data_IF_812945184079
#
_entry.id   IF_812945184079
#
_cell.length_a   1.000
_cell.length_b   1.000
_cell.length_c   1.000
_cell.angle_alpha   90.00
_cell.angle_beta   90.00
_cell.angle_gamma   90.00
#
_symmetry.space_group_name_H-M   'P 1'
#
loop_
_entity.id
_entity.type
_entity.pdbx_description
1 polymer ?
#
# COMPACT_ATOMS: atom_id res chain seq x y z
N UNK A 1 -21.90 1.86 -26.07
CA UNK A 1 -20.70 2.50 -27.09
C UNK A 1 -19.72 3.76 -26.31
N UNK A 2 -19.10 3.41 -25.74
CA UNK A 2 -18.38 4.80 -25.46
C UNK A 2 -17.54 4.82 -26.96
N UNK A 3 -17.82 6.52 -26.89
CA UNK A 3 -17.10 7.14 -27.70
C UNK A 3 -15.70 7.45 -27.90
N UNK A 4 -14.50 6.37 -27.77
CA UNK A 4 -13.30 6.50 -27.69
C UNK A 4 -12.71 6.92 -29.12
N UNK A 5 -12.53 8.33 -29.19
CA UNK A 5 -11.69 8.96 -29.95
C UNK A 5 -10.31 8.07 -30.20
N UNK A 6 -10.52 8.23 -31.76
CA UNK A 6 -9.33 7.79 -31.69
C UNK A 6 -7.66 7.78 -31.92
N UNK A 7 -7.72 8.28 -30.08
CA UNK A 7 -6.18 8.60 -29.78
C UNK A 7 -5.16 7.74 -30.57
N UNK A 8 -4.48 8.23 -31.17
CA UNK A 8 -3.37 7.43 -31.68
C UNK A 8 -2.48 6.96 -30.59
N UNK A 9 -1.66 5.69 -30.89
CA UNK A 9 -0.77 4.89 -29.91
C UNK A 9 -0.01 6.33 -29.28
N UNK A 10 0.87 6.47 -28.21
CA UNK A 10 1.31 7.72 -27.59
C UNK A 10 3.25 7.00 -28.64
N UNK A 11 3.34 7.67 -29.68
CA UNK A 11 5.06 7.59 -30.05
C UNK A 11 5.76 8.02 -29.60
N UNK A 12 7.10 7.65 -29.13
CA UNK A 12 8.35 8.40 -28.81
C UNK A 12 8.40 9.94 -28.87
N UNK A 13 8.01 10.53 -29.65
CA UNK A 13 8.30 12.18 -30.31
C UNK A 13 7.21 12.50 -29.13
N UNK A 14 6.18 11.89 -29.57
CA UNK A 14 4.66 12.58 -28.59
C UNK A 14 4.91 12.78 -27.10
N UNK A 15 5.70 11.50 -26.85
CA UNK A 15 5.95 11.18 -25.08
C UNK A 15 7.05 11.99 -24.68
N UNK A 16 7.96 12.14 -25.65
CA UNK A 16 9.15 13.67 -25.54
C UNK A 16 8.53 14.94 -25.28
N UNK A 17 7.61 15.04 -25.98
CA UNK A 17 7.00 16.81 -25.95
C UNK A 17 6.52 16.51 -24.54
N UNK A 18 5.14 15.56 -24.63
CA UNK A 18 4.16 15.54 -22.96
C UNK A 18 5.33 15.91 -21.99
N UNK A 19 6.78 14.90 -21.72
CA UNK A 19 7.75 14.78 -20.69
C UNK A 19 8.43 16.11 -20.22
N UNK A 20 9.23 16.74 -21.57
CA UNK A 20 9.58 18.17 -21.93
C UNK A 20 8.73 19.31 -20.88
N UNK A 21 7.85 19.25 -20.58
CA UNK A 21 6.56 20.43 -20.42
C UNK A 21 6.83 20.10 -18.25
N UNK A 22 7.37 18.71 -18.43
CA UNK A 22 7.12 18.62 -16.90
C UNK A 22 7.78 19.33 -15.84
N UNK A 23 7.15 19.64 -14.83
CA UNK A 23 8.26 20.75 -13.77
C UNK A 23 8.79 19.74 -13.06
N UNK A 24 9.95 19.39 -12.67
CA UNK A 24 10.44 18.84 -11.82
C UNK A 24 11.84 19.67 -11.03
N UNK A 25 12.00 20.17 -9.90
CA UNK A 25 13.01 20.70 -9.27
C UNK A 25 14.47 19.33 -9.39
N UNK A 26 15.21 19.06 -10.02
CA UNK A 26 16.12 17.95 -9.85
C UNK A 26 16.59 17.64 -7.92
N UNK A 27 16.45 18.62 -7.82
CA UNK A 27 16.68 18.20 -5.96
C UNK A 27 15.80 17.38 -5.17
N UNK A 28 14.36 17.73 -5.44
CA UNK A 28 13.46 17.15 -5.13
C UNK A 28 12.74 15.58 -5.37
N UNK A 29 13.04 15.47 -6.58
CA UNK A 29 12.73 14.16 -7.27
C UNK A 29 13.86 13.37 -7.82
N UNK A 30 15.20 13.38 -7.31
CA UNK A 30 16.07 13.06 -7.96
C UNK A 30 16.36 11.52 -8.79
N UNK A 31 15.59 10.89 -8.77
CA UNK A 31 15.15 9.18 -9.26
C UNK A 31 14.52 9.67 -10.27
N UNK A 32 13.04 10.19 -10.87
CA UNK A 32 12.93 10.81 -11.93
C UNK A 32 13.22 11.66 -12.68
N UNK A 33 14.10 12.57 -12.17
CA UNK A 33 14.71 13.35 -13.09
C UNK A 33 16.32 12.55 -13.54
N UNK A 34 16.30 11.74 -12.95
CA UNK A 34 17.51 10.40 -13.21
C UNK A 34 17.15 10.02 -14.55
N UNK A 35 15.75 9.20 -14.33
CA UNK A 35 15.33 8.54 -15.60
C UNK A 35 15.06 9.44 -16.72
N UNK A 36 14.16 10.68 -16.12
CA UNK A 36 14.43 11.21 -17.73
C UNK A 36 15.35 11.64 -18.26
N UNK A 37 16.52 12.15 -17.48
CA UNK A 37 17.56 12.33 -18.21
C UNK A 37 18.38 11.22 -19.10
N UNK A 38 18.07 9.77 -18.59
CA UNK A 38 18.73 8.53 -18.88
C UNK A 38 17.91 8.40 -20.40
N UNK A 39 16.41 8.66 -20.46
CA UNK A 39 15.70 8.40 -21.83
C UNK A 39 15.08 9.16 -22.57
N UNK A 40 15.21 10.63 -21.95
CA UNK A 40 15.16 12.04 -23.29
C UNK A 40 16.20 12.65 -24.06
N UNK A 41 16.07 12.20 -25.26
CA UNK A 41 16.83 12.59 -26.30
C UNK A 41 16.70 13.70 -27.05
N UNK A 42 17.20 14.71 -26.29
CA UNK A 42 16.92 16.34 -26.55
C UNK A 42 17.25 16.95 -28.24
N UNK A 43 18.37 15.81 -28.91
CA UNK A 43 18.52 15.91 -30.42
C UNK A 43 17.94 15.83 -31.20
N UNK A 44 16.92 14.54 -30.88
CA UNK A 44 16.32 13.79 -31.52
C UNK A 44 14.67 14.39 -31.55
N UNK A 45 14.70 14.62 -30.19
CA UNK A 45 12.98 15.34 -30.08
C UNK A 45 12.52 13.90 -29.46
N UNK A 46 12.59 13.16 -29.31
CA UNK A 46 12.00 11.49 -28.76
C UNK A 46 12.89 10.92 -27.38
N UNK A 47 11.59 9.94 -26.77
CA UNK A 47 12.09 9.01 -25.55
C UNK A 47 12.58 7.70 -26.65
N UNK A 48 13.90 7.64 -25.83
CA UNK A 48 14.66 6.09 -26.30
C UNK A 48 14.59 4.75 -25.93
N UNK A 49 13.54 4.60 -24.85
CA UNK A 49 12.39 3.51 -24.78
C UNK A 49 11.36 4.03 -25.15
N UNK A 50 10.23 2.42 -25.16
CA UNK A 50 8.95 2.70 -25.39
C UNK A 50 8.40 3.40 -24.25
N UNK A 51 6.94 4.22 -24.56
CA UNK A 51 6.23 5.08 -23.66
C UNK A 51 5.83 4.49 -22.32
N UNK A 52 5.54 3.24 -22.40
CA UNK A 52 4.95 2.28 -21.70
C UNK A 52 6.16 2.03 -20.51
N UNK A 53 7.21 1.12 -20.95
CA UNK A 53 8.68 0.58 -20.06
C UNK A 53 8.81 1.86 -19.23
N UNK A 54 9.06 2.95 -19.94
CA UNK A 54 9.16 4.15 -19.06
C UNK A 54 8.26 4.96 -18.19
N UNK A 55 6.85 4.74 -18.44
CA UNK A 55 5.82 4.78 -17.64
C UNK A 55 6.38 4.23 -16.16
N UNK A 56 6.25 2.86 -16.43
CA UNK A 56 6.89 2.18 -15.29
C UNK A 56 7.93 2.16 -14.42
N UNK A 57 9.18 2.51 -15.20
CA UNK A 57 10.29 3.47 -14.42
C UNK A 57 9.87 4.29 -13.62
N UNK A 58 8.93 5.55 -14.34
CA UNK A 58 8.63 6.59 -13.63
C UNK A 58 7.43 6.04 -12.06
N UNK A 59 7.01 4.92 -12.63
CA UNK A 59 5.72 4.67 -11.66
C UNK A 59 6.45 4.16 -10.06
N UNK A 60 7.40 3.46 -10.19
CA UNK A 60 8.65 2.97 -9.28
C UNK A 60 9.59 4.40 -8.94
N UNK A 61 10.07 4.89 -9.54
CA UNK A 61 10.77 6.23 -9.34
C UNK A 61 9.86 7.24 -8.10
N UNK A 62 11.08 8.12 -7.21
CA UNK A 62 10.73 9.17 -6.53
C UNK A 62 9.17 8.14 -5.41
N UNK A 63 8.98 7.25 -5.03
CA UNK A 63 8.22 6.69 -4.24
C UNK A 63 7.04 7.43 -2.76
N UNK A 64 7.89 8.26 -2.84
CA UNK A 64 7.94 9.18 -1.45
C UNK A 64 7.06 10.34 -1.75
N UNK A 65 7.50 11.14 -2.83
CA UNK A 65 6.98 12.68 -3.91
C UNK A 65 5.70 12.30 -4.50
N UNK A 66 5.37 13.32 -4.26
CA UNK A 66 3.86 13.36 -5.03
C UNK A 66 4.46 13.15 -7.20
N UNK A 67 3.59 13.24 -7.44
CA UNK A 67 3.96 13.10 -9.38
C UNK A 67 3.29 14.92 -9.74
N UNK A 68 4.21 15.16 -10.58
CA UNK A 68 4.16 15.95 -11.35
C UNK A 68 2.31 15.53 -12.10
N UNK A 69 1.66 16.51 -12.52
CA UNK A 69 0.69 16.47 -13.58
C UNK A 69 1.17 15.82 -14.97
N UNK A 70 1.96 16.53 -15.86
CA UNK A 70 2.49 15.97 -16.43
C UNK A 70 3.22 14.94 -16.80
N UNK A 71 3.74 14.47 -15.97
CA UNK A 71 3.81 13.02 -15.58
C UNK A 71 2.86 12.29 -15.13
N UNK A 72 1.65 12.16 -14.55
CA UNK A 72 0.74 11.70 -14.62
C UNK A 72 0.23 10.92 -16.02
N UNK A 73 -0.42 12.59 -16.76
CA UNK A 73 -0.88 12.40 -17.64
C UNK A 73 -0.15 11.54 -18.61
N UNK A 74 1.12 11.71 -19.08
CA UNK A 74 2.45 10.83 -19.69
C UNK A 74 1.94 9.46 -19.14
N UNK A 75 1.99 8.70 -18.15
CA UNK A 75 1.80 7.47 -17.40
C UNK A 75 0.36 6.81 -17.83
N UNK A 76 -0.32 7.74 -17.66
CA UNK A 76 -2.06 7.11 -17.37
C UNK A 76 -2.18 6.90 -18.77
N UNK A 77 -1.59 7.90 -20.04
CA UNK A 77 -2.21 7.42 -21.65
C UNK A 77 -0.74 6.40 -21.88
N UNK A 78 0.03 6.23 -21.41
CA UNK A 78 1.19 5.47 -21.96
C UNK A 78 0.50 4.31 -21.38
N UNK A 79 0.10 3.58 -20.17
CA UNK A 79 -0.33 3.03 -20.01
C UNK A 79 -2.23 2.08 -20.39
N UNK A 80 -2.75 3.65 -20.74
CA UNK A 80 -3.31 3.52 -21.74
C UNK A 80 -3.79 2.72 -22.75
N UNK A 81 -2.91 2.96 -23.77
CA UNK A 81 -2.21 2.87 -24.57
C UNK A 81 -1.49 1.04 -24.77
N UNK A 82 -0.62 0.68 -23.97
CA UNK A 82 -0.34 -0.63 -23.73
C UNK A 82 -1.51 -1.59 -23.04
N UNK A 83 -2.89 -1.12 -22.66
CA UNK A 83 -3.95 -1.45 -21.54
C UNK A 83 -4.93 -2.15 -23.36
N UNK A 84 -5.23 -1.55 -23.86
CA UNK A 84 -6.25 -0.94 -25.06
C UNK A 84 -5.71 -1.61 -26.24
N UNK A 85 -4.29 -1.18 -26.31
CA UNK A 85 -3.52 -1.40 -28.08
C UNK A 85 -2.82 -2.98 -27.67
N UNK A 86 -1.85 -2.54 -26.64
CA UNK A 86 -1.63 -4.11 -26.60
C UNK A 86 -1.54 -5.24 -25.95
N UNK A 87 -2.77 -4.99 -25.09
CA UNK A 87 -3.04 -5.79 -24.43
C UNK A 87 -2.17 -6.45 -23.28
N UNK A 88 -1.66 -5.81 -22.48
CA UNK A 88 -0.67 -6.07 -21.29
C UNK A 88 -1.71 -6.38 -20.23
N UNK A 89 -1.49 -7.97 -19.30
CA UNK A 89 -2.26 -7.93 -18.32
C UNK A 89 -1.50 -6.97 -17.50
N UNK A 90 -0.39 -6.60 -17.28
CA UNK A 90 0.21 -6.04 -16.48
C UNK A 90 -0.04 -4.21 -16.46
N UNK A 91 -0.48 -3.96 -17.66
CA UNK A 91 -1.35 -2.52 -17.56
C UNK A 91 -2.19 -1.84 -17.05
N UNK A 92 -3.27 -2.81 -16.68
CA UNK A 92 -4.38 -2.59 -15.54
C UNK A 92 -4.33 -2.72 -14.51
N UNK A 93 -3.04 -3.44 -13.96
CA UNK A 93 -2.47 -3.92 -12.37
C UNK A 93 -2.01 -2.09 -12.14
N UNK A 94 -1.26 -1.73 -12.76
CA UNK A 94 -0.73 -0.55 -13.10
C UNK A 94 -1.47 0.98 -12.92
N UNK A 95 -2.46 0.81 -13.87
CA UNK A 95 -3.34 1.41 -14.40
C UNK A 95 -4.07 1.90 -12.93
N UNK A 96 -4.33 0.54 -12.19
CA UNK A 96 -5.28 0.44 -10.69
C UNK A 96 -4.23 1.57 -10.00
N UNK A 97 -3.22 0.91 -9.56
CA UNK A 97 -2.19 1.35 -8.97
C UNK A 97 -2.57 3.17 -9.06
N UNK A 98 -2.16 3.83 -9.79
CA UNK A 98 -1.91 4.98 -9.99
C UNK A 98 -3.21 5.88 -9.67
N UNK A 99 -4.41 5.14 -9.53
CA UNK A 99 -5.57 5.49 -9.34
C UNK A 99 -5.90 4.98 -8.05
N UNK A 100 -5.10 4.46 -7.04
CA UNK A 100 -5.30 4.12 -5.39
C UNK A 100 -4.68 4.29 -4.12
N UNK A 101 -3.43 5.18 -5.39
CA UNK A 101 -2.67 5.15 -4.20
C UNK A 101 -2.29 7.11 -3.93
N UNK A 102 -2.20 7.43 -2.73
CA UNK A 102 -2.44 9.00 -2.58
C UNK A 102 -1.24 10.22 -3.04
N UNK A 103 -0.10 9.34 -3.33
CA UNK A 103 1.14 10.07 -3.95
C UNK A 103 0.96 10.65 -5.23
N UNK A 104 -0.18 10.29 -5.92
CA UNK A 104 -0.80 10.71 -7.17
C UNK A 104 -0.87 11.75 -7.40
N UNK A 105 -1.93 12.45 -6.26
CA UNK A 105 -2.59 13.58 -6.06
C UNK A 105 -4.04 13.23 -6.80
N UNK A 106 -4.12 12.51 -7.74
CA UNK A 106 -5.32 11.59 -8.96
C UNK A 106 -5.95 10.61 -8.12
N UNK A 107 -6.22 10.46 -6.62
CA UNK A 107 -6.70 8.93 -6.38
C UNK A 107 -8.43 9.25 -6.87
N UNK A 108 -8.41 8.32 -7.52
CA UNK A 108 -10.32 7.84 -7.89
C UNK A 108 -10.23 6.46 -7.16
N UNK A 109 -10.86 5.70 -6.34
CA UNK A 109 -11.12 4.69 -6.12
C UNK A 109 -12.09 3.84 -7.01
N UNK A 110 -12.72 4.35 -7.29
CA UNK A 110 -13.68 3.76 -8.90
C UNK A 110 -13.13 3.61 -9.87
N UNK A 111 -12.12 3.92 -10.91
CA UNK A 111 -11.29 3.95 -11.26
C UNK A 111 -10.33 2.66 -11.18
N UNK A 112 -9.83 2.54 -10.29
CA UNK A 112 -8.86 1.74 -9.57
C UNK A 112 -9.72 0.51 -9.57
N UNK A 113 -10.29 0.37 -8.68
CA UNK A 113 -11.58 -1.05 -8.76
C UNK A 113 -12.01 -1.64 -10.19
N UNK A 114 -12.15 -1.20 -10.90
CA UNK A 114 -12.38 -1.11 -12.75
C UNK A 114 -11.34 -1.30 -12.98
N UNK A 115 -10.02 -1.18 -12.81
CA UNK A 115 -8.93 -1.44 -13.25
C UNK A 115 -8.59 -2.87 -13.25
N UNK A 116 -8.47 -3.13 -11.43
CA UNK A 116 -8.66 -4.37 -10.66
C UNK A 116 -8.82 -5.41 -10.58
N UNK A 117 -10.27 -5.19 -11.03
CA UNK A 117 -11.56 -6.12 -11.01
C UNK A 117 -11.51 -6.70 -12.72
N UNK A 118 -10.99 -6.41 -13.50
CA UNK A 118 -10.79 -6.62 -14.95
C UNK A 118 -9.82 -8.15 -15.05
N UNK A 119 -10.49 -9.03 -15.89
CA UNK A 119 -10.38 -10.71 -16.39
C UNK A 119 -9.08 -10.92 -15.93
N UNK A 120 -7.75 -10.23 -15.88
CA UNK A 120 -6.66 -10.26 -15.99
C UNK A 120 -6.07 -10.66 -13.82
N UNK A 121 -6.43 -11.18 -13.92
CA UNK A 121 -5.89 -11.61 -12.29
C UNK A 121 -4.52 -11.87 -12.28
N UNK A 122 -3.56 -10.78 -11.95
CA UNK A 122 -2.21 -11.33 -11.68
C UNK A 122 -1.98 -10.81 -10.24
N UNK A 123 -1.13 -12.20 -9.55
CA UNK A 123 -0.99 -11.69 -8.06
C UNK A 123 -1.49 -10.38 -7.17
N UNK A 124 -0.44 -9.15 -7.16
CA UNK A 124 -0.37 -8.57 -6.49
C UNK A 124 -2.01 -7.79 -7.03
N UNK A 125 -2.57 -7.81 -8.16
CA UNK A 125 -4.00 -7.08 -8.25
C UNK A 125 -5.13 -7.88 -7.56
N UNK A 126 -5.09 -9.13 -7.10
CA UNK A 126 -6.10 -9.63 -6.56
C UNK A 126 -5.85 -9.70 -4.90
N UNK A 127 -4.54 -8.89 -3.99
CA UNK A 127 -4.33 -8.59 -3.05
C UNK A 127 -5.66 -6.98 -3.44
N UNK A 128 -4.65 -6.01 -4.19
CA UNK A 128 -5.65 -5.10 -4.09
C UNK A 128 -7.45 -4.71 -4.56
N UNK A 129 -7.78 -5.70 -4.99
CA UNK A 129 -8.97 -6.09 -4.98
C UNK A 129 -9.53 -6.39 -4.04
N UNK A 130 -9.10 -7.43 -2.97
CA UNK A 130 -9.27 -7.51 -1.66
C UNK A 130 -9.41 -6.36 -1.21
N UNK A 131 -8.44 -5.83 -1.19
CA UNK A 131 -8.65 -4.62 -0.45
C UNK A 131 -9.49 -3.63 -0.29
N UNK A 132 -10.26 -3.35 -1.99
CA UNK A 132 -11.39 -2.59 -2.10
C UNK A 132 -12.48 -3.24 -1.79
N UNK A 133 -12.76 -4.78 -1.69
CA UNK A 133 -13.79 -5.08 -0.85
C UNK A 133 -13.81 -5.27 0.46
N UNK A 134 -12.75 -5.27 1.11
CA UNK A 134 -12.40 -5.08 2.58
C UNK A 134 -12.86 -3.92 3.01
N UNK A 135 -12.45 -2.60 2.37
CA UNK A 135 -12.52 -1.21 3.02
C UNK A 135 -14.06 -0.57 2.08
N UNK A 136 -14.11 -1.41 0.64
CA UNK A 136 -15.46 -0.60 0.15
C UNK A 136 -14.96 0.77 -0.77
N UNK A 137 -13.97 0.35 -1.22
CA UNK A 137 -12.87 1.19 -1.67
C UNK A 137 -13.11 1.02 -3.48
N UNK A 138 -14.37 1.87 -3.46
CA UNK A 138 -14.37 2.20 -5.53
C UNK A 138 -15.39 0.86 -5.53
N UNK A 139 -15.69 0.32 -4.51
CA UNK A 139 -17.13 -0.34 -4.57
C UNK A 139 -17.18 -0.77 -3.31
N UNK A 140 -19.35 -1.02 -3.49
CA UNK A 140 -19.10 -1.78 -1.70
C UNK A 140 -18.93 -2.27 -1.33
N UNK A 141 -18.52 -2.68 -0.03
CA UNK A 141 -17.77 -3.10 1.49
C UNK A 141 -18.48 -4.55 0.78
N UNK A 142 -17.74 -5.73 0.97
CA UNK A 142 -18.26 -6.89 0.51
C UNK A 142 -17.19 -7.95 1.38
N UNK A 143 -17.04 -8.13 2.33
CA UNK A 143 -15.88 -9.20 3.08
C UNK A 143 -15.76 -10.90 2.87
N UNK A 144 -17.06 -11.53 2.13
CA UNK A 144 -17.01 -12.61 1.27
C UNK A 144 -16.09 -12.38 0.25
N UNK A 145 -16.37 -11.73 -0.61
CA UNK A 145 -15.39 -11.19 -1.94
C UNK A 145 -13.75 -11.04 -1.69
N UNK A 146 -13.71 -10.48 -0.04
CA UNK A 146 -12.77 -9.42 0.20
C UNK A 146 -11.48 -10.86 0.82
N UNK A 147 -12.46 -12.15 1.70
CA UNK A 147 -11.91 -12.85 1.79
C UNK A 147 -11.34 -14.27 0.67
N UNK A 148 -12.19 -14.26 -0.03
CA UNK A 148 -11.73 -15.17 -1.24
C UNK A 148 -10.25 -14.41 -1.83
N UNK A 149 -10.31 -12.82 -1.76
CA UNK A 149 -9.59 -12.31 -2.81
C UNK A 149 -8.02 -12.87 -2.36
N UNK A 150 -8.66 -12.59 -0.66
CA UNK A 150 -7.33 -12.17 -0.14
C UNK A 150 -6.36 -13.92 0.55
N UNK A 151 -7.39 -14.71 0.25
CA UNK A 151 -6.79 -16.53 0.49
C UNK A 151 -5.87 -16.55 -0.93
N UNK A 152 -7.09 -16.20 -1.81
CA UNK A 152 -6.02 -16.50 -3.18
C UNK A 152 -4.86 -15.81 -3.19
N UNK A 153 -4.66 -14.70 -3.07
CA UNK A 153 -3.39 -14.10 -2.93
C UNK A 153 -2.45 -14.35 -2.00
N UNK A 154 -2.64 -15.02 -1.07
CA UNK A 154 -1.95 -15.22 0.38
C UNK A 154 -1.28 -16.76 -0.52
N UNK A 155 -2.23 -17.56 -0.82
CA UNK A 155 -1.74 -18.73 -1.55
C UNK A 155 -0.81 -19.12 -2.61
N UNK A 156 -1.12 -18.45 -3.30
CA UNK A 156 -0.05 -17.76 -4.65
C UNK A 156 1.12 -17.04 -4.48
N UNK A 157 1.00 -15.70 -3.81
CA UNK A 157 1.92 -14.73 -3.84
C UNK A 157 2.51 -14.71 -1.91
N UNK A 158 1.94 -15.41 -1.56
CA UNK A 158 2.28 -15.42 0.23
C UNK A 158 2.36 -13.95 0.20
N UNK A 159 1.75 -12.76 0.18
CA UNK A 159 1.54 -11.10 0.39
C UNK A 159 1.49 -11.73 1.85
N UNK A 160 2.02 -10.40 2.06
CA UNK A 160 2.25 -9.72 3.57
C UNK A 160 0.83 -9.06 3.72
N UNK A 161 0.50 -8.35 2.98
CA UNK A 161 -0.98 -7.54 3.12
C UNK A 161 -1.99 -8.47 3.35
N UNK A 162 -2.23 -9.34 2.00
CA UNK A 162 -2.80 -10.65 2.16
C UNK A 162 -3.32 -11.01 3.38
N UNK A 163 -2.20 -11.73 4.01
CA UNK A 163 -1.92 -12.49 5.47
C UNK A 163 -2.92 -11.07 6.78
N UNK A 164 -2.26 -9.66 6.88
CA UNK A 164 -2.78 -9.54 7.85
C UNK A 164 -4.12 -9.47 7.50
N UNK A 165 -4.22 -8.55 6.22
CA UNK A 165 -6.18 -8.18 5.78
C UNK A 165 -6.91 -9.62 6.47
N UNK A 166 -6.42 -10.81 5.90
CA UNK A 166 -7.11 -11.96 6.84
C UNK A 166 -7.72 -11.97 8.06
N UNK A 167 -6.10 -11.93 8.91
CA UNK A 167 -5.87 -11.37 10.17
C UNK A 167 -6.90 -10.72 10.81
N UNK A 168 -7.48 -9.79 9.86
CA UNK A 168 -8.30 -8.87 10.34
C UNK A 168 -9.49 -8.92 10.37
N UNK A 169 -9.67 -10.05 9.59
CA UNK A 169 -11.32 -10.97 9.40
C UNK A 169 -11.26 -11.96 10.25
N UNK A 170 -10.51 -12.54 11.00
CA UNK A 170 -10.14 -13.15 11.74
C UNK A 170 -10.58 -12.40 13.75
N UNK A 171 -9.66 -11.85 13.37
CA UNK A 171 -9.76 -11.15 14.39
C UNK A 171 -11.09 -10.57 14.74
N UNK A 172 -11.79 -9.75 13.80
CA UNK A 172 -13.21 -9.08 13.91
C UNK A 172 -14.24 -10.11 13.35
N UNK A 173 -14.18 -11.48 13.09
CA UNK A 173 -15.86 -12.29 12.81
C UNK A 173 -15.61 -11.42 11.10
N UNK A 174 -15.40 -10.89 10.29
CA UNK A 174 -15.65 -10.50 9.04
C UNK A 174 -16.08 -11.95 8.01
N UNK A 175 -17.24 -12.45 8.22
CA UNK A 175 -17.38 -13.50 7.16
C UNK A 175 -17.27 -14.86 7.21
N UNK A 176 -15.88 -14.79 8.88
CA UNK A 176 -15.50 -15.95 9.09
C UNK A 176 -15.84 -15.78 10.70
N UNK A 177 -16.20 -16.71 11.43
CA UNK A 177 -16.04 -16.95 12.96
C UNK A 177 -14.57 -15.73 13.47
N UNK A 178 -15.24 -15.47 14.74
CA UNK A 178 -13.95 -14.59 15.31
C UNK A 178 -13.01 -15.47 15.84
N UNK A 179 -11.83 -15.73 15.84
CA UNK A 179 -10.41 -16.23 15.89
C UNK A 179 -9.42 -15.64 16.11
N UNK A 180 -9.14 -15.11 17.37
CA UNK A 180 -8.00 -14.50 18.10
C UNK A 180 -6.73 -15.33 17.63
N UNK A 181 -6.31 -16.87 17.97
CA UNK A 181 -5.40 -16.97 17.68
C UNK A 181 -5.22 -17.60 16.25
N UNK A 182 -5.94 -17.30 15.45
CA UNK A 182 -5.53 -17.51 14.15
C UNK A 182 -4.99 -15.98 13.16
N UNK A 183 -5.79 -15.02 13.74
CA UNK A 183 -5.62 -13.67 13.71
C UNK A 183 -4.36 -13.31 13.95
N UNK A 184 -3.71 -13.85 15.49
CA UNK A 184 -2.28 -13.88 15.83
C UNK A 184 -1.14 -14.35 14.60
N UNK A 185 -1.79 -15.72 14.37
CA UNK A 185 -0.76 -16.67 13.64
C UNK A 185 -0.22 -15.64 11.95
N UNK A 186 -1.76 -15.46 11.75
CA UNK A 186 -1.29 -14.52 10.37
C UNK A 186 -0.71 -13.84 10.57
N UNK A 187 -0.94 -12.87 11.79
CA UNK A 187 -0.08 -11.41 11.79
C UNK A 187 2.06 -11.47 11.85
N UNK A 188 2.29 -12.67 12.50
CA UNK A 188 3.28 -13.41 12.62
C UNK A 188 4.05 -13.74 11.35
N UNK A 189 2.89 -14.50 10.53
CA UNK A 189 3.62 -14.78 9.04
C UNK A 189 3.50 -13.50 8.09
N UNK A 190 2.42 -12.86 8.55
CA UNK A 190 2.62 -11.50 7.44
C UNK A 190 3.86 -10.71 7.85
N UNK A 191 4.67 -10.75 9.35
CA UNK A 191 5.99 -10.28 9.56
C UNK A 191 6.73 -10.92 8.80
N UNK A 192 7.16 -12.15 9.21
CA UNK A 192 7.96 -13.07 8.57
C UNK A 192 7.93 -12.53 6.92
N UNK A 193 6.81 -12.35 6.58
CA UNK A 193 6.83 -12.47 4.55
C UNK A 193 7.71 -11.47 4.59
N UNK A 194 7.04 -10.09 5.52
CA UNK A 194 7.39 -8.44 5.22
C UNK A 194 8.84 -8.61 5.20
N UNK A 195 9.28 -9.32 6.52
CA UNK A 195 10.88 -9.12 6.55
C UNK A 195 11.54 -10.12 5.69
N UNK A 196 11.25 -11.12 4.55
CA UNK A 196 11.67 -11.77 3.47
C UNK A 196 11.98 -10.93 2.53
N UNK A 197 11.17 -9.72 1.99
CA UNK A 197 10.84 -9.44 0.50
C UNK A 197 11.18 -8.16 1.29
N UNK A 198 11.89 -7.63 2.50
CA UNK A 198 11.98 -6.25 2.46
C UNK A 198 11.04 -5.26 2.15
N UNK A 199 10.17 -5.58 2.86
CA UNK A 199 8.82 -4.71 2.71
C UNK A 199 8.87 -3.01 3.56
N UNK A 200 8.05 -2.05 2.83
CA UNK A 200 8.35 -0.88 3.68
C UNK A 200 7.79 -0.86 4.58
N UNK A 201 8.80 0.14 5.19
CA UNK A 201 8.78 0.31 7.19
C UNK A 201 6.99 0.98 6.99
N UNK A 202 6.34 1.34 6.12
CA UNK A 202 4.43 1.12 6.55
C UNK A 202 3.77 -0.27 6.74
N UNK A 203 4.01 -0.86 5.82
CA UNK A 203 3.42 -2.58 6.14
C UNK A 203 4.21 -3.34 7.40
N UNK A 204 5.48 -3.10 7.69
CA UNK A 204 5.90 -3.42 8.81
C UNK A 204 5.15 -2.95 10.33
N UNK A 205 5.20 -1.52 10.08
CA UNK A 205 3.91 -0.55 11.17
C UNK A 205 2.80 -1.38 11.18
N UNK A 206 1.91 -1.36 10.07
CA UNK A 206 0.64 -1.65 10.35
C UNK A 206 0.68 -2.97 10.85
N UNK A 207 1.56 -4.26 10.70
CA UNK A 207 1.72 -5.69 11.02
C UNK A 207 1.94 -5.32 12.66
N UNK A 208 2.92 -4.11 13.03
CA UNK A 208 3.27 -4.38 14.37
C UNK A 208 1.86 -3.71 15.35
N UNK A 209 1.44 -2.76 14.57
CA UNK A 209 0.43 -2.28 15.40
C UNK A 209 -1.25 -3.39 15.72
N UNK A 210 -1.04 -4.59 14.59
CA UNK A 210 -2.08 -5.49 14.84
C UNK A 210 -1.62 -6.40 16.08
N UNK A 211 -0.07 -6.96 15.89
CA UNK A 211 0.21 -7.58 16.79
C UNK A 211 -0.03 -7.05 18.41
N UNK A 212 0.52 -6.10 18.79
CA UNK A 212 -0.07 -4.89 19.72
C UNK A 212 -1.76 -4.57 20.00
N UNK A 213 -2.31 -4.50 19.35
CA UNK A 213 -3.98 -4.65 19.19
C UNK A 213 -4.49 -6.18 20.37
N UNK A 214 -4.00 -7.39 19.32
CA UNK A 214 -4.30 -8.00 19.73
C UNK A 214 -3.78 -8.99 20.84
N UNK A 215 -2.36 -8.64 21.44
CA UNK A 215 -2.01 -8.56 23.00
C UNK A 215 -3.09 -8.27 23.69
N UNK A 216 -3.49 -6.33 23.85
CA UNK A 216 -4.49 -5.98 24.36
C UNK A 216 -5.59 -6.36 24.45
N UNK A 217 -6.25 -7.62 23.61
CA UNK A 217 -7.43 -8.56 23.52
C UNK A 217 -7.16 -9.74 24.88
N UNK A 218 -6.04 -10.04 24.63
CA UNK A 218 -5.93 -11.11 25.70
C UNK A 218 -5.83 -10.82 27.47
N UNK A 219 -5.71 -11.77 28.67
CA UNK A 219 -5.75 -11.40 29.64
C UNK A 219 -4.87 -10.39 29.92
N UNK A 220 -4.93 -9.02 31.06
CA UNK A 220 -4.15 -8.24 31.33
C UNK A 220 -3.42 -8.73 31.75
N UNK A 221 -2.10 -9.18 31.61
CA UNK A 221 -0.83 -9.76 32.34
C UNK A 221 0.03 -9.11 32.37
N UNK A 222 1.44 -8.90 32.99
CA UNK A 222 2.62 -8.17 32.83
C UNK A 222 4.01 -8.79 31.66
N UNK A 223 3.07 -10.40 31.48
CA UNK A 223 3.47 -10.65 30.08
C UNK A 223 2.94 -9.97 29.00
N UNK A 224 1.76 -10.16 28.74
CA UNK A 224 1.01 -9.39 27.52
C UNK A 224 1.35 -8.45 27.47
N UNK A 225 0.79 -7.14 28.26
CA UNK A 225 1.18 -5.68 28.30
C UNK A 225 2.50 -5.48 27.80
N UNK A 226 3.42 -6.17 28.04
CA UNK A 226 4.84 -5.71 27.86
C UNK A 226 5.52 -6.37 26.42
N UNK A 227 4.37 -7.57 26.06
CA UNK A 227 4.95 -7.63 24.31
C UNK A 227 3.34 -6.65 23.48
N UNK A 228 2.57 -6.30 24.36
CA UNK A 228 1.91 -5.17 23.03
C UNK A 228 2.40 -3.90 23.20
N UNK A 229 3.35 -3.18 24.61
CA UNK A 229 4.14 -2.24 24.59
C UNK A 229 5.06 -2.09 23.45
N UNK A 230 5.83 -3.22 23.67
CA UNK A 230 7.04 -3.70 22.72
C UNK A 230 6.70 -3.43 21.55
N UNK A 231 5.82 -4.12 20.76
CA UNK A 231 5.10 -4.31 19.55
C UNK A 231 4.51 -2.78 18.91
N UNK A 232 3.53 -2.09 20.07
CA UNK A 232 3.47 -0.29 19.89
C UNK A 232 4.89 0.44 19.58
N UNK A 233 5.69 0.29 20.36
CA UNK A 233 7.22 1.05 19.66
C UNK A 233 7.75 0.49 18.42
N UNK A 234 7.93 -0.64 18.28
CA UNK A 234 8.41 -1.27 16.92
C UNK A 234 7.29 -0.29 15.95
N UNK A 235 6.19 -0.51 16.09
CA UNK A 235 4.87 0.21 14.97
C UNK A 235 5.15 1.82 15.31
N UNK A 236 5.58 2.37 15.85
CA UNK A 236 5.93 3.92 15.89
C UNK A 236 7.19 3.99 15.18
N UNK A 237 8.34 3.24 15.43
CA UNK A 237 9.72 3.48 14.97
C UNK A 237 9.40 3.15 13.31
N UNK A 238 8.56 2.48 12.96
CA UNK A 238 8.22 2.24 11.35
C UNK A 238 7.63 2.87 10.98
N UNK A 239 6.49 4.04 11.76
CA UNK A 239 5.64 4.64 11.50
C UNK A 239 5.96 5.76 11.16
N UNK A 240 7.50 6.44 12.31
CA UNK A 240 8.17 7.43 12.60
C UNK A 240 10.14 7.41 10.80
N UNK A 241 10.19 5.93 10.63
CA UNK A 241 10.54 5.75 9.32
C UNK A 241 9.63 6.19 7.75
N UNK A 242 8.81 5.56 7.99
CA UNK A 242 7.55 5.99 6.92
C UNK A 242 7.44 7.18 6.62
N UNK A 243 7.26 8.06 7.94
CA UNK A 243 7.22 9.59 7.41
C UNK A 243 8.05 10.76 7.53
N UNK A 244 9.30 9.91 7.40
CA UNK A 244 10.07 10.52 7.00
C UNK A 244 10.49 10.33 5.56
N UNK A 245 9.81 9.16 4.75
CA UNK A 245 9.72 8.90 3.17
C UNK A 245 8.66 9.73 2.95
N UNK A 246 7.13 9.82 3.86
CA UNK A 246 5.98 10.30 3.09
C UNK A 246 5.58 11.47 3.95
N UNK A 247 5.27 12.20 3.13
CA UNK A 247 3.80 12.86 3.89
C UNK A 247 3.15 12.75 4.79
N UNK A 248 2.61 13.84 5.40
CA UNK A 248 1.80 14.23 6.90
C UNK A 248 0.85 13.34 6.91
N UNK A 249 0.24 12.33 6.06
CA UNK A 249 -1.09 11.50 6.46
C UNK A 249 -0.55 10.20 7.29
N UNK A 250 0.60 10.32 7.88
CA UNK A 250 0.81 9.08 8.96
C UNK A 250 0.76 9.85 10.06
N UNK A 251 0.87 10.95 10.26
CA UNK A 251 0.92 12.32 11.54
C UNK A 251 -0.10 11.11 12.77
N UNK A 252 -1.44 10.96 12.23
CA UNK A 252 -2.89 10.60 12.98
C UNK A 252 -1.85 9.37 13.42
N UNK A 253 -1.81 8.56 12.38
CA UNK A 253 -1.51 7.38 12.84
C UNK A 253 -0.47 7.09 14.01
N UNK A 254 0.85 7.63 14.17
CA UNK A 254 1.45 7.69 15.04
C UNK A 254 0.88 8.45 16.39
N UNK A 255 -0.05 9.60 16.10
CA UNK A 255 -0.89 9.68 17.60
C UNK A 255 -0.88 8.35 17.51
N UNK A 256 -2.06 7.82 17.20
CA UNK A 256 -2.73 6.85 17.79
C UNK A 256 -1.91 5.92 18.56
N UNK A 257 -0.94 5.42 17.88
CA UNK A 257 -0.08 4.37 18.38
C UNK A 257 0.34 4.72 19.76
N UNK A 258 0.99 6.11 19.79
CA UNK A 258 1.23 6.77 21.47
C UNK A 258 0.19 6.93 22.18
N UNK A 259 -1.39 6.88 21.54
CA UNK A 259 -2.28 6.95 22.80
C UNK A 259 -2.13 5.43 23.26
N UNK A 260 -2.52 4.70 22.42
CA UNK A 260 -2.50 3.13 22.87
C UNK A 260 -1.18 2.70 23.25
N UNK A 261 0.29 3.42 23.50
CA UNK A 261 1.66 3.44 24.72
C UNK A 261 1.17 3.55 25.58
N UNK A 262 0.69 4.80 26.06
CA UNK A 262 -0.10 4.99 26.64
C UNK A 262 -1.14 4.37 27.91
N UNK A 263 -2.48 4.19 27.20
CA UNK A 263 -3.26 3.11 27.85
C UNK A 263 -2.22 1.84 28.30
N UNK A 264 -1.95 1.43 27.21
CA UNK A 264 -0.91 0.20 28.29
C UNK A 264 0.06 0.19 29.32
N UNK A 265 0.78 2.07 29.13
CA UNK A 265 1.43 1.58 30.56
C UNK A 265 0.80 2.14 31.69
N UNK A 266 -0.34 2.40 31.58
CA UNK A 266 -1.75 2.80 32.77
C UNK A 266 -1.92 2.08 33.12
N UNK A 267 -2.15 0.18 32.45
CA UNK A 267 -2.48 -1.17 32.90
C UNK A 267 -1.20 -1.73 33.15
N UNK A 268 -0.25 -1.27 33.28
CA UNK A 268 0.85 -2.24 33.48
C UNK A 268 1.78 -1.58 35.03
N UNK A 269 0.91 -0.03 35.21
CA UNK A 269 1.27 0.76 36.54
C UNK A 269 0.49 0.34 37.57
N UNK A 270 -0.77 -0.19 37.14
CA UNK A 270 -1.73 -0.83 38.14
C UNK A 270 -1.94 -1.77 38.53
N UNK A 271 -0.89 -2.77 37.73
CA UNK A 271 -0.73 -4.07 37.97
C UNK A 271 0.55 -4.15 39.33
N UNK A 272 1.27 -3.36 38.57
CA UNK A 272 2.53 -2.92 39.70
C UNK A 272 2.16 -2.52 41.13
N UNK A 273 0.97 -1.63 41.02
CA UNK A 273 0.87 -1.24 41.95
C UNK A 273 -0.26 -2.30 43.23
N UNK A 274 -0.81 -2.94 42.57
CA UNK A 274 -1.83 -4.29 42.87
C UNK A 274 -0.59 -5.32 43.71
N UNK A 275 0.37 -5.57 42.91
CA UNK A 275 1.47 -6.11 43.56
C UNK A 275 2.36 -6.05 44.82
N UNK A 276 1.92 -4.66 45.34
CA UNK A 276 3.04 -3.87 46.21
C UNK A 276 1.62 -4.10 47.49
N UNK A 277 0.40 -4.09 47.42
CA UNK A 277 -0.61 -3.76 48.74
C UNK A 277 -0.46 -5.12 49.18
N UNK A 278 0.21 -5.31 50.64
CA UNK A 278 0.19 -5.95 51.54
C UNK A 278 -1.44 -6.87 51.85
N UNK A 279 -1.21 -8.48 51.47
CA UNK A 279 -2.77 -9.18 52.10
C UNK A 279 -2.34 -9.33 53.39
N UNK A 280 -3.61 -8.34 53.24
CA UNK A 280 -4.30 -8.24 55.26
C UNK A 280 -5.02 -9.11 55.26
#
# INVERSE_FOLDING_TARGET
>A
MINVEKEWLMTPDVAYERLDRAIYNHSACPETAHILYLYLNDEKREITIPPKELAKELMEADKNHLMDNDIFNFIDKALRDGYYSIKDPWASYYLGCLYYFERFNNVNYEKAFNYFSKKKHIGPSTVLLGECYFYGRGTEQNFEKAFFCLIQSALTDNSARSLYLLGDMYLNGYYVDKDIPEANDLYFHALEVADEVDSSSETKAEIYERLGKVYLLRPKTLETLNFALKTFNLAEQHYLEAMQEYMFSLKDKVKEIRNLQMEVREYLDDLILMDKEPVS
#
